data_IF_459923775406
#
_entry.id   IF_459923775406
#
_cell.length_a   1.000
_cell.length_b   1.000
_cell.length_c   1.000
_cell.angle_alpha   90.00
_cell.angle_beta   90.00
_cell.angle_gamma   90.00
#
_symmetry.space_group_name_H-M   'P 1'
#
loop_
_entity.id
_entity.type
_entity.pdbx_description
1 polymer ?
#
# COMPACT_ATOMS: atom_id res chain seq x y z
N UNK A 1 6.76 22.01 17.09
CA UNK A 1 5.30 21.10 16.97
C UNK A 1 4.64 22.14 17.46
N UNK A 2 4.46 22.58 17.87
CA UNK A 2 3.43 23.75 18.71
C UNK A 2 2.51 24.39 17.11
N UNK A 3 3.41 24.91 16.76
CA UNK A 3 2.64 25.61 15.30
C UNK A 3 2.10 24.74 14.35
N UNK A 4 2.47 23.27 14.30
CA UNK A 4 1.37 22.18 13.60
C UNK A 4 0.26 22.06 14.23
N UNK A 5 0.51 22.09 15.53
CA UNK A 5 -0.54 21.51 16.54
C UNK A 5 -1.55 22.29 16.08
N UNK A 6 -1.21 24.23 16.14
CA UNK A 6 -2.21 25.10 15.75
C UNK A 6 -3.12 24.98 14.34
N UNK A 7 -2.51 24.21 13.65
CA UNK A 7 -3.32 24.47 12.40
C UNK A 7 -4.48 23.50 12.89
N UNK A 8 -5.54 23.66 11.81
CA UNK A 8 -6.93 23.05 11.89
C UNK A 8 -6.63 21.37 11.50
N UNK A 9 -6.94 20.69 12.50
CA UNK A 9 -6.93 19.07 12.58
C UNK A 9 -7.45 18.46 11.89
N UNK A 10 -7.27 17.39 11.11
CA UNK A 10 -8.16 16.69 9.82
C UNK A 10 -7.92 15.08 10.69
N UNK A 11 -8.66 14.28 10.62
CA UNK A 11 -8.42 12.60 10.40
C UNK A 11 -9.24 12.27 8.81
N UNK A 12 -8.30 11.30 8.67
CA UNK A 12 -7.73 10.43 7.27
C UNK A 12 -7.64 8.98 7.66
N UNK A 13 -8.46 8.26 7.41
CA UNK A 13 -8.54 6.98 7.05
C UNK A 13 -7.86 6.42 6.11
N UNK A 14 -6.76 5.98 6.72
CA UNK A 14 -5.84 5.49 5.31
C UNK A 14 -4.83 4.67 5.28
N UNK A 15 -5.05 3.01 4.81
CA UNK A 15 -4.21 1.72 4.37
C UNK A 15 -2.74 2.03 4.20
N UNK A 16 -1.34 2.05 4.60
CA UNK A 16 -0.11 2.11 4.38
C UNK A 16 -0.05 0.77 3.82
N UNK A 17 0.56 0.66 2.49
CA UNK A 17 1.08 -0.80 1.92
C UNK A 17 2.03 -0.48 1.68
N UNK A 18 3.25 -1.46 2.34
CA UNK A 18 4.32 -1.72 1.85
C UNK A 18 4.91 -2.31 0.30
N UNK A 19 5.78 -1.49 -0.48
CA UNK A 19 6.06 -1.96 -1.92
C UNK A 19 6.36 -3.43 -2.08
N UNK A 20 7.14 -3.85 -0.71
CA UNK A 20 7.72 -5.08 -0.74
C UNK A 20 6.40 -6.26 0.09
N UNK A 21 5.13 -5.62 -0.03
CA UNK A 21 3.96 -6.89 0.40
C UNK A 21 4.30 -8.11 -0.09
N UNK A 22 4.21 -8.84 0.51
CA UNK A 22 3.87 -10.47 -0.91
C UNK A 22 5.50 -11.09 -1.38
N UNK A 23 6.70 -10.64 -0.74
CA UNK A 23 7.59 -10.66 -1.51
C UNK A 23 8.41 -11.86 -1.37
N UNK A 24 7.99 -12.60 -0.29
CA UNK A 24 8.68 -14.11 -0.12
C UNK A 24 7.96 -15.23 -1.28
N UNK A 25 6.23 -14.95 -1.43
CA UNK A 25 6.54 -15.68 -2.75
C UNK A 25 7.05 -15.51 -3.68
N UNK A 26 7.30 -14.17 -4.39
CA UNK A 26 7.73 -13.86 -5.33
C UNK A 26 9.55 -14.64 -5.21
N UNK A 27 10.26 -14.53 -4.21
CA UNK A 27 11.55 -15.25 -4.18
C UNK A 27 11.62 -16.72 -4.02
N UNK A 28 10.17 -17.32 -3.67
CA UNK A 28 9.93 -18.57 -4.03
C UNK A 28 10.35 -19.02 -5.84
N UNK A 29 9.78 -18.25 -6.41
CA UNK A 29 9.84 -18.73 -8.05
C UNK A 29 11.31 -17.86 -8.45
N UNK A 30 11.94 -16.77 -8.40
CA UNK A 30 12.91 -16.94 -8.76
C UNK A 30 13.81 -15.71 -7.49
N UNK A 31 14.64 -15.97 -6.84
CA UNK A 31 15.09 -14.89 -5.73
C UNK A 31 15.30 -14.05 -5.95
N UNK A 32 14.76 -13.11 -5.28
CA UNK A 32 14.84 -11.38 -4.97
C UNK A 32 15.59 -11.12 -3.98
N UNK A 33 16.36 -9.92 -3.72
CA UNK A 33 17.79 -9.08 -2.60
C UNK A 33 15.92 -8.32 -2.23
N UNK A 34 16.25 -8.41 -0.83
CA UNK A 34 15.17 -7.75 0.02
C UNK A 34 14.70 -8.45 1.12
N UNK A 35 14.55 -7.81 2.58
CA UNK A 35 13.84 -8.23 3.33
C UNK A 35 12.47 -9.33 2.86
N UNK A 36 12.44 -10.34 3.57
CA UNK A 36 11.17 -11.44 3.03
C UNK A 36 9.72 -10.81 3.86
N UNK A 37 8.59 -10.66 3.44
CA UNK A 37 7.53 -9.99 3.41
C UNK A 37 6.52 -11.47 3.27
N UNK A 38 5.43 -11.66 4.15
CA UNK A 38 4.46 -12.68 3.72
C UNK A 38 3.48 -11.35 3.58
N UNK A 39 2.07 -11.83 3.72
CA UNK A 39 0.80 -11.33 2.93
C UNK A 39 0.54 -9.84 4.36
N UNK A 40 1.16 -9.72 5.35
CA UNK A 40 1.61 -8.85 6.37
C UNK A 40 2.15 -7.37 6.41
N UNK A 41 2.84 -7.17 5.21
CA UNK A 41 3.21 -5.56 5.03
C UNK A 41 1.97 -4.74 4.47
N UNK A 42 0.94 -4.29 5.40
CA UNK A 42 0.37 -3.43 5.33
C UNK A 42 -0.42 -3.25 6.10
N UNK A 43 -0.79 -2.42 6.60
CA UNK A 43 -1.58 -1.95 7.75
C UNK A 43 -2.81 -0.30 7.63
N UNK A 44 -4.11 -0.68 7.98
CA UNK A 44 -4.70 0.50 8.23
C UNK A 44 -4.54 1.42 9.62
N UNK A 45 -4.67 2.81 9.64
CA UNK A 45 -5.28 3.57 10.34
C UNK A 45 -6.21 4.33 10.40
N UNK A 46 -6.49 5.37 10.99
CA UNK A 46 -7.24 6.37 11.25
C UNK A 46 -5.59 7.48 11.62
N UNK A 47 -5.47 8.26 10.58
CA UNK A 47 -4.10 9.60 11.14
C UNK A 47 -5.00 10.21 11.31
N UNK A 48 -4.49 11.10 12.43
CA UNK A 48 -4.74 12.77 12.75
C UNK A 48 -3.52 13.79 12.51
N UNK A 49 -3.85 15.33 12.22
CA UNK A 49 -2.86 15.88 11.50
C UNK A 49 -2.77 16.96 10.99
N UNK A 50 -2.38 18.01 10.32
CA UNK A 50 -2.34 19.08 9.53
C UNK A 50 -2.64 18.54 7.64
N UNK A 51 -3.10 19.06 7.20
CA UNK A 51 -3.31 18.84 5.51
C UNK A 51 -1.76 19.39 5.29
N UNK A 52 -1.21 18.86 4.72
CA UNK A 52 0.33 19.25 3.77
C UNK A 52 0.15 20.69 2.94
N UNK A 53 -1.26 21.18 2.56
CA UNK A 53 -1.89 21.69 1.73
C UNK A 53 -1.97 23.23 2.61
N UNK A 54 -2.56 23.17 3.60
CA UNK A 54 -2.18 24.25 4.80
C UNK A 54 -1.05 24.34 5.08
N UNK A 55 -0.63 23.48 5.65
CA UNK A 55 1.64 23.94 5.78
C UNK A 55 2.11 24.97 4.33
N UNK A 56 1.59 24.91 3.37
CA UNK A 56 2.08 24.99 2.17
C UNK A 56 1.82 26.19 1.62
N UNK A 57 0.60 26.76 2.34
CA UNK A 57 -0.14 27.72 1.69
C UNK A 57 -0.18 29.01 3.18
N UNK A 58 0.49 28.30 4.55
CA UNK A 58 1.35 29.26 5.16
C UNK A 58 2.43 30.16 4.87
N UNK A 59 3.43 28.96 4.00
CA UNK A 59 4.73 29.63 3.52
C UNK A 59 4.21 29.95 1.71
N UNK A 60 3.00 30.55 1.88
CA UNK A 60 2.25 31.32 0.25
C UNK A 60 2.67 30.49 -0.77
N UNK A 61 2.52 29.32 -0.92
CA UNK A 61 2.09 28.35 -1.88
C UNK A 61 0.51 27.61 -2.04
N UNK A 62 -0.52 28.56 -3.00
CA UNK A 62 -1.36 28.34 -2.60
C UNK A 62 -2.14 27.11 -3.42
N UNK A 63 -3.05 26.57 -2.59
CA UNK A 63 -3.57 25.52 -3.17
C UNK A 63 -3.78 24.89 -4.71
N UNK A 64 -3.72 23.96 -5.00
CA UNK A 64 -3.73 23.47 -6.38
C UNK A 64 -3.00 23.81 -7.02
N UNK A 65 -1.74 24.27 -6.63
CA UNK A 65 -0.10 24.48 -7.27
C UNK A 65 0.61 23.33 -8.27
N UNK A 66 0.43 24.16 -9.67
CA UNK A 66 1.58 22.61 -10.39
C UNK A 66 3.03 22.73 -9.96
N UNK A 67 3.26 24.06 -9.89
CA UNK A 67 4.53 24.75 -9.60
C UNK A 67 4.55 25.69 -9.11
N UNK A 68 5.83 26.20 -8.64
CA UNK A 68 5.72 27.84 -7.63
C UNK A 68 6.54 28.86 -8.42
N UNK A 69 6.62 30.12 -8.63
CA UNK A 69 7.30 31.00 -8.96
C UNK A 69 8.58 30.51 -9.65
N UNK A 70 9.43 30.28 -8.81
CA UNK A 70 10.82 30.04 -8.41
C UNK A 70 11.29 28.53 -9.30
N UNK A 71 10.09 27.84 -9.98
CA UNK A 71 10.12 26.41 -10.41
C UNK A 71 10.14 25.44 -9.43
N UNK A 72 9.83 25.66 -8.42
CA UNK A 72 9.63 24.14 -7.47
C UNK A 72 8.04 23.48 -8.05
N UNK A 73 8.20 22.07 -8.31
CA UNK A 73 7.46 21.36 -8.88
C UNK A 73 7.26 19.97 -7.69
N UNK A 74 7.71 19.82 -6.66
CA UNK A 74 7.92 18.48 -5.93
C UNK A 74 8.24 18.93 -4.85
N UNK A 75 7.52 18.20 -3.75
CA UNK A 75 8.01 18.71 -2.54
C UNK A 75 8.40 17.18 -2.02
N UNK A 76 9.54 17.63 -1.19
CA UNK A 76 10.40 16.80 -0.41
C UNK A 76 10.66 16.92 0.82
N UNK A 77 10.36 15.16 1.46
CA UNK A 77 10.21 15.09 3.02
C UNK A 77 11.75 14.40 3.32
N UNK A 78 12.10 15.24 4.55
CA UNK A 78 13.51 14.42 5.05
C UNK A 78 13.54 14.10 6.10
N UNK A 79 13.80 13.01 6.28
CA UNK A 79 13.78 12.03 7.66
C UNK A 79 15.21 12.95 8.42
N UNK A 80 14.98 12.57 9.95
CA UNK A 80 16.14 12.39 10.71
C UNK A 80 16.94 11.22 11.27
N UNK A 81 16.77 10.09 10.65
CA UNK A 81 17.05 8.78 10.49
C UNK A 81 18.82 9.05 9.30
N UNK A 82 19.29 7.59 9.93
CA UNK A 82 20.28 7.77 9.01
C UNK A 82 20.66 6.04 8.59
N UNK A 83 20.68 6.19 6.87
CA UNK A 83 20.03 4.86 6.20
C UNK A 83 21.94 4.40 5.91
N UNK A 84 21.99 3.16 5.64
CA UNK A 84 23.42 2.75 5.12
C UNK A 84 23.45 3.12 3.85
N UNK A 85 22.44 3.17 3.06
CA UNK A 85 22.10 3.60 1.40
C UNK A 85 22.46 4.49 1.47
N UNK A 86 22.15 5.79 2.08
CA UNK A 86 22.74 6.94 2.36
C UNK A 86 24.18 7.30 3.05
N UNK A 87 25.15 6.64 2.85
CA UNK A 87 26.36 6.50 3.75
C UNK A 87 25.66 7.31 4.91
N UNK A 88 24.63 7.16 5.86
CA UNK A 88 25.00 7.47 7.05
C UNK A 88 24.38 8.64 7.09
N UNK A 89 23.41 9.28 5.49
CA UNK A 89 22.78 10.40 5.67
C UNK A 89 20.89 9.64 5.88
N UNK A 90 19.95 10.77 5.77
CA UNK A 90 18.50 10.49 5.94
C UNK A 90 17.92 9.76 4.91
N UNK A 91 16.85 8.78 5.08
CA UNK A 91 15.89 8.78 4.28
C UNK A 91 14.86 9.46 3.42
N UNK A 92 14.82 9.88 1.89
CA UNK A 92 14.40 11.24 1.55
C UNK A 92 12.98 10.29 0.43
N UNK A 93 11.43 10.97 0.63
CA UNK A 93 11.46 11.31 -0.58
C UNK A 93 10.50 12.26 -1.30
N UNK A 94 9.74 11.94 -2.04
CA UNK A 94 9.16 13.38 -2.47
C UNK A 94 7.61 12.85 -3.68
N UNK A 95 6.75 14.31 -3.23
CA UNK A 95 5.42 13.56 -3.96
C UNK A 95 5.54 14.89 -5.20
N UNK A 96 4.96 15.12 -6.21
CA UNK A 96 4.76 16.22 -6.99
C UNK A 96 3.96 16.90 -6.30
N UNK A 97 4.06 18.82 -6.52
CA UNK A 97 3.74 19.65 -5.86
C UNK A 97 2.27 19.78 -6.00
N UNK A 98 1.63 19.37 -6.96
CA UNK A 98 0.13 19.45 -7.23
C UNK A 98 -0.42 18.33 -6.37
N UNK A 99 0.32 16.87 -6.30
CA UNK A 99 -0.45 16.14 -5.00
C UNK A 99 -0.01 17.25 -3.62
N UNK A 100 0.45 17.65 -3.29
CA UNK A 100 1.32 18.48 -1.71
C UNK A 100 -0.20 18.88 -1.38
N UNK A 101 -0.38 20.44 -2.62
CA UNK A 101 -1.21 21.11 -2.50
C UNK A 101 -2.75 21.27 -2.57
N UNK A 102 -3.23 19.58 -3.50
CA UNK A 102 -4.44 19.40 -3.16
C UNK A 102 -5.13 19.03 -1.98
N UNK A 103 -5.96 19.61 -1.95
CA UNK A 103 -6.71 19.45 -0.03
C UNK A 103 -7.24 17.97 -0.57
N UNK A 104 -7.77 17.73 -1.65
CA UNK A 104 -8.45 16.42 -1.75
C UNK A 104 -7.62 15.37 -1.79
N UNK A 105 -6.60 15.13 -1.75
CA UNK A 105 -5.29 14.00 -2.07
C UNK A 105 -5.20 13.69 -0.42
N UNK A 106 -5.57 14.14 0.68
CA UNK A 106 -5.50 14.21 1.87
C UNK A 106 -4.00 13.95 2.49
N UNK A 107 -2.90 14.38 1.73
CA UNK A 107 -1.67 14.55 2.41
C UNK A 107 -1.31 15.07 3.70
N UNK A 108 -1.17 14.18 4.86
CA UNK A 108 -0.97 14.88 6.22
C UNK A 108 0.11 15.10 6.91
N UNK A 109 0.58 15.81 7.57
CA UNK A 109 1.44 16.11 8.38
C UNK A 109 0.82 15.92 9.69
N UNK A 110 1.01 13.89 9.88
CA UNK A 110 0.55 12.82 11.26
C UNK A 110 1.34 12.97 12.03
N UNK A 111 0.70 13.61 13.18
CA UNK A 111 1.01 13.44 14.47
C UNK A 111 0.48 12.46 15.61
N UNK A 112 -0.89 12.40 15.36
CA UNK A 112 -1.47 11.34 15.84
C UNK A 112 -2.18 10.00 15.15
N UNK A 113 -2.01 9.13 14.97
CA UNK A 113 -2.32 7.24 14.89
C UNK A 113 -3.35 7.22 15.66
N UNK A 114 -4.86 6.07 15.54
CA UNK A 114 -5.66 5.78 15.72
C UNK A 114 -5.70 6.74 17.11
N UNK A 115 -6.22 7.90 17.50
CA UNK A 115 -6.26 9.02 18.32
C UNK A 115 -5.65 8.99 19.56
N UNK A 116 -4.83 8.06 19.03
CA UNK A 116 -3.23 8.50 20.33
C UNK A 116 -1.78 9.42 19.44
N UNK A 117 -1.18 9.74 20.11
CA UNK A 117 0.11 10.36 19.76
C UNK A 117 0.73 9.11 18.82
N UNK A 118 1.65 9.79 17.65
CA UNK A 118 2.18 8.54 17.19
C UNK A 118 3.41 8.26 18.28
N UNK A 119 3.40 6.66 17.97
CA UNK A 119 4.63 5.82 18.70
C UNK A 119 5.26 6.30 17.90
N UNK A 120 7.00 5.57 18.62
CA UNK A 120 8.53 6.12 17.71
C UNK A 120 8.17 5.13 16.34
N UNK A 121 7.47 4.36 16.71
CA UNK A 121 7.97 3.35 15.24
C UNK A 121 7.44 3.35 13.94
N UNK A 122 6.42 4.27 14.57
CA UNK A 122 5.44 5.11 13.25
C UNK A 122 5.89 6.33 12.79
N UNK A 123 6.53 6.99 13.53
CA UNK A 123 7.56 8.13 13.31
C UNK A 123 7.00 9.56 14.19
N UNK A 124 6.85 9.30 15.57
CA UNK A 124 7.10 10.40 16.54
C UNK A 124 8.10 11.37 16.37
N UNK A 125 8.07 12.51 16.12
CA UNK A 125 6.70 13.41 17.15
C UNK A 125 5.59 13.68 15.53
N UNK A 126 6.02 13.44 14.77
CA UNK A 126 5.55 13.85 13.31
C UNK A 126 6.22 13.00 11.84
N UNK A 127 5.05 12.46 10.96
CA UNK A 127 5.34 11.59 9.73
C UNK A 127 4.48 12.81 8.74
N UNK A 128 5.15 12.08 7.78
CA UNK A 128 4.38 12.29 6.24
C UNK A 128 3.04 11.07 6.34
N UNK A 129 1.95 11.36 6.23
CA UNK A 129 1.11 10.57 5.73
C UNK A 129 0.25 10.27 4.03
N UNK A 130 0.83 9.67 3.00
CA UNK A 130 0.50 9.94 1.47
C UNK A 130 -0.53 8.90 1.06
N UNK A 131 -2.14 8.83 1.47
CA UNK A 131 -2.97 8.01 0.73
C UNK A 131 -2.91 7.86 -0.17
N UNK A 132 -3.23 6.68 -0.56
CA UNK A 132 -3.22 5.86 -2.10
C UNK A 132 -1.73 5.78 -2.73
N UNK A 133 -0.86 5.97 -1.94
CA UNK A 133 0.57 5.73 -2.42
C UNK A 133 1.63 4.79 -1.61
N UNK A 134 1.73 4.04 -2.41
CA UNK A 134 3.20 3.45 -1.46
C UNK A 134 3.46 3.48 -0.32
N UNK A 135 3.52 2.94 0.67
CA UNK A 135 4.08 3.21 2.32
C UNK A 135 5.62 4.19 2.43
N UNK A 136 6.25 3.69 1.27
CA UNK A 136 7.41 3.84 1.44
C UNK A 136 7.65 5.45 1.66
N UNK A 137 6.74 6.30 0.48
CA UNK A 137 6.48 7.54 0.29
C UNK A 137 6.01 9.08 1.69
N UNK A 138 5.42 7.85 2.80
CA UNK A 138 5.13 8.30 4.22
C UNK A 138 6.24 8.67 4.85
N UNK A 139 7.43 9.56 4.55
CA UNK A 139 8.04 9.44 5.39
C UNK A 139 8.04 9.46 7.02
N UNK A 140 8.90 8.77 7.84
CA UNK A 140 8.86 8.94 9.38
C UNK A 140 9.53 9.74 9.79
N UNK A 141 9.95 10.25 11.14
CA UNK A 141 10.51 11.26 11.65
C UNK A 141 10.80 12.62 11.19
N UNK A 142 9.80 13.76 10.66
CA UNK A 142 10.00 14.48 9.76
C UNK A 142 11.02 15.49 10.36
N UNK A 143 12.19 15.79 9.77
CA UNK A 143 13.01 16.67 9.95
C UNK A 143 12.68 18.36 9.10
N UNK A 144 12.87 18.09 7.97
CA UNK A 144 12.54 18.95 6.57
C UNK A 144 11.77 19.00 6.12
N UNK A 145 10.86 19.76 5.32
CA UNK A 145 9.95 19.73 3.90
C UNK A 145 10.32 20.77 2.98
N UNK A 146 10.78 20.26 1.96
CA UNK A 146 11.38 21.43 0.66
C UNK A 146 10.95 21.01 -0.88
N UNK A 147 10.85 22.30 -0.97
CA UNK A 147 9.95 22.57 -2.36
C UNK A 147 11.25 22.62 -3.04
N UNK A 148 10.87 21.98 -3.78
CA UNK A 148 12.00 21.84 -5.09
C UNK A 148 11.74 21.24 -6.50
N UNK A 149 12.63 21.92 -7.50
CA UNK A 149 12.25 22.02 -8.83
C UNK A 149 12.21 20.27 -9.54
N UNK A 150 13.00 19.55 -9.01
CA UNK A 150 12.82 17.88 -9.93
C UNK A 150 12.70 17.32 -8.59
N UNK A 151 12.17 15.79 -8.88
CA UNK A 151 12.20 14.53 -7.82
C UNK A 151 13.38 14.37 -7.16
N UNK A 152 12.98 14.11 -5.98
CA UNK A 152 14.23 13.84 -4.85
C UNK A 152 14.94 13.24 -5.53
N UNK A 153 16.37 13.12 -5.28
CA UNK A 153 17.48 12.59 -5.71
C UNK A 153 18.24 11.62 -4.82
N UNK A 154 17.26 11.24 -3.87
CA UNK A 154 17.72 10.14 -2.30
C UNK A 154 17.65 9.12 -3.18
N UNK A 155 18.43 8.16 -2.65
CA UNK A 155 18.70 6.51 -3.33
C UNK A 155 17.20 5.98 -3.17
N UNK A 156 16.57 5.90 -2.26
CA UNK A 156 14.93 5.10 -2.30
C UNK A 156 14.08 5.26 -3.26
N UNK A 157 14.23 6.96 -3.73
CA UNK A 157 13.55 7.26 -5.15
C UNK A 157 14.20 6.95 -6.40
N UNK A 158 15.24 7.25 -6.25
CA UNK A 158 16.39 7.24 -7.67
C UNK A 158 17.14 5.51 -8.08
N UNK A 159 17.28 4.91 -7.03
CA UNK A 159 18.10 3.86 -6.82
C UNK A 159 16.82 2.38 -6.22
N UNK A 160 15.50 2.79 -5.39
CA UNK A 160 14.67 1.83 -4.96
C UNK A 160 13.37 2.09 -5.52
N UNK A 161 12.47 0.69 -4.74
CA UNK A 161 11.21 1.33 -5.30
C UNK A 161 10.31 1.87 -6.51
N UNK A 162 11.12 0.92 -8.05
CA UNK A 162 11.09 0.98 -9.14
C UNK A 162 10.35 -0.47 -9.65
N UNK A 163 9.71 -0.40 -10.42
CA UNK A 163 8.78 -1.89 -11.25
C UNK A 163 9.55 -1.73 -12.62
N UNK A 164 10.32 -2.92 -12.28
CA UNK A 164 11.10 -3.33 -13.44
C UNK A 164 10.32 -4.73 -14.49
N UNK A 165 10.42 -4.47 -15.28
CA UNK A 165 10.05 -5.86 -16.03
C UNK A 165 10.65 -7.65 -15.54
N UNK A 166 10.45 -8.54 -16.33
CA UNK A 166 11.16 -9.70 -15.41
C UNK A 166 12.34 -9.93 -16.50
N UNK A 167 12.32 -9.34 -17.40
CA UNK A 167 13.80 -9.29 -17.80
C UNK A 167 15.22 -8.93 -17.49
N UNK A 168 14.61 -7.87 -16.62
CA UNK A 168 15.65 -6.97 -15.76
C UNK A 168 16.58 -7.68 -14.78
N UNK A 169 17.69 -8.10 -14.61
CA UNK A 169 18.35 -8.79 -13.60
C UNK A 169 19.76 -7.35 -13.17
N UNK A 170 20.67 -7.78 -12.04
CA UNK A 170 21.33 -7.29 -11.88
C UNK A 170 22.71 -6.73 -11.83
N UNK A 171 22.74 -7.48 -13.50
CA UNK A 171 24.29 -6.95 -14.57
C UNK A 171 23.46 -6.44 -15.76
N UNK A 172 21.81 -5.93 -15.94
CA UNK A 172 21.78 -4.97 -16.82
C UNK A 172 20.75 -3.96 -16.39
N UNK A 173 20.63 -4.04 -15.08
CA UNK A 173 19.55 -2.87 -14.87
C UNK A 173 20.10 -1.17 -14.72
N UNK A 174 19.20 -0.56 -15.40
CA UNK A 174 19.50 0.54 -15.61
C UNK A 174 18.40 1.93 -14.79
N UNK A 175 17.99 1.97 -13.64
CA UNK A 175 17.56 2.67 -12.83
C UNK A 175 17.00 3.85 -13.33
N UNK A 176 17.19 4.68 -14.51
CA UNK A 176 16.78 5.88 -15.48
C UNK A 176 15.79 5.38 -16.62
N UNK A 177 15.25 3.50 -16.88
CA UNK A 177 14.75 3.41 -17.29
C UNK A 177 13.05 3.33 -16.96
N UNK A 178 12.85 3.33 -15.60
CA UNK A 178 11.66 3.64 -14.75
C UNK A 178 11.39 4.82 -13.76
N UNK A 179 10.20 5.36 -13.99
CA UNK A 179 9.63 6.31 -13.21
C UNK A 179 9.92 5.77 -10.98
N UNK A 180 9.98 6.37 -10.70
CA UNK A 180 9.92 6.01 -8.98
C UNK A 180 8.37 5.69 -8.54
N UNK A 181 8.23 4.45 -8.23
CA UNK A 181 6.93 4.20 -7.95
C UNK A 181 5.98 4.54 -6.89
N UNK A 182 4.82 5.46 -7.28
CA UNK A 182 3.88 6.37 -6.11
C UNK A 182 2.20 5.54 -6.14
N UNK A 183 1.74 5.42 -6.75
CA UNK A 183 0.24 4.64 -6.76
C UNK A 183 0.50 3.11 -6.93
N UNK A 184 -0.07 2.22 -6.24
CA UNK A 184 0.21 0.77 -6.26
C UNK A 184 -1.66 0.41 -6.95
N UNK A 185 -1.18 -1.05 -7.69
CA UNK A 185 -1.84 -1.80 -8.52
C UNK A 185 -3.25 -2.53 -7.48
N UNK A 186 -4.36 -3.01 -7.61
CA UNK A 186 -5.44 -3.65 -6.81
C UNK A 186 -4.41 -4.65 -6.38
N UNK A 187 -4.90 -5.00 -4.92
CA UNK A 187 -4.24 -6.46 -4.32
C UNK A 187 -5.26 -7.08 -3.72
N UNK A 188 -5.19 -8.35 -3.11
CA UNK A 188 -6.10 -9.08 -2.71
C UNK A 188 -5.29 -10.00 -1.66
N UNK A 189 -5.57 -10.29 -0.38
CA UNK A 189 -5.10 -11.28 0.34
C UNK A 189 -5.88 -12.05 0.91
N UNK A 190 -5.87 -13.46 1.02
CA UNK A 190 -6.57 -14.27 2.38
C UNK A 190 -5.80 -14.84 3.53
N UNK A 191 -6.15 -14.15 4.83
CA UNK A 191 -5.39 -14.08 5.89
C UNK A 191 -6.20 -14.79 7.08
N UNK A 192 -7.26 -16.09 6.49
CA UNK A 192 -8.16 -16.45 7.76
C UNK A 192 -7.98 -17.84 7.55
N UNK A 193 -6.52 -18.16 6.78
CA UNK A 193 -5.83 -19.64 6.04
C UNK A 193 -4.50 -19.53 6.23
N UNK A 194 -3.69 -19.93 6.70
CA UNK A 194 -2.31 -20.36 6.22
C UNK A 194 -1.83 -20.75 5.14
N UNK A 195 -0.86 -20.73 4.22
CA UNK A 195 -0.38 -21.17 3.24
C UNK A 195 -0.98 -22.52 2.81
N UNK A 196 -0.48 -23.22 4.07
CA UNK A 196 -1.14 -24.99 4.22
C UNK A 196 -1.90 -25.12 5.24
N UNK A 197 -3.24 -25.39 4.82
CA UNK A 197 -4.13 -25.91 6.10
C UNK A 197 -4.14 -26.69 6.16
N UNK A 198 -4.82 -28.03 7.09
CA UNK A 198 -5.78 -28.87 7.49
C UNK A 198 -6.79 -28.71 7.75
N UNK A 199 -7.66 -28.94 6.63
CA UNK A 199 -9.62 -28.50 7.23
C UNK A 199 -10.20 -29.85 7.36
N UNK A 200 -11.16 -29.39 8.06
CA UNK A 200 -12.44 -30.43 8.07
C UNK A 200 -13.05 -30.50 6.71
N UNK A 201 -13.58 -31.66 6.65
CA UNK A 201 -14.56 -31.45 5.73
C UNK A 201 -16.16 -30.80 5.46
N UNK A 202 -16.22 -29.75 4.53
CA UNK A 202 -17.45 -28.79 5.11
C UNK A 202 -17.11 -27.92 4.47
N UNK A 203 -17.86 -26.69 5.60
CA UNK A 203 -18.19 -25.20 5.18
C UNK A 203 -16.77 -24.88 5.78
N UNK A 204 -16.52 -23.54 5.13
CA UNK A 204 -14.66 -22.57 5.85
C UNK A 204 -15.07 -20.94 5.46
N UNK A 205 -14.82 -20.64 6.90
CA UNK A 205 -15.20 -19.27 6.06
C UNK A 205 -13.97 -18.47 6.02
N UNK A 206 -14.05 -18.35 4.65
CA UNK A 206 -12.38 -17.54 3.87
C UNK A 206 -12.77 -15.96 4.24
N UNK A 207 -11.76 -14.84 4.67
CA UNK A 207 -11.43 -13.80 5.31
C UNK A 207 -10.35 -13.40 4.79
N UNK A 208 -10.14 -11.75 4.47
CA UNK A 208 -8.99 -11.00 3.91
C UNK A 208 -9.40 -9.40 3.82
N UNK A 209 -8.27 -9.31 2.95
CA UNK A 209 -8.12 -7.49 2.49
C UNK A 209 -8.22 -7.39 1.00
N UNK A 210 -8.58 -6.60 0.77
CA UNK A 210 -8.45 -5.98 -0.89
C UNK A 210 -7.87 -4.28 -0.62
N UNK A 211 -7.63 -3.81 -1.48
CA UNK A 211 -7.04 -2.38 -1.60
C UNK A 211 -6.75 -2.33 -2.85
N UNK A 212 -6.78 -1.11 -3.39
CA UNK A 212 -5.94 -0.47 -4.22
C UNK A 212 -5.24 1.03 -4.07
N UNK A 213 -4.03 1.54 -4.79
CA UNK A 213 -3.96 2.68 -4.79
C UNK A 213 -4.48 4.03 -4.98
N UNK A 214 -4.40 5.22 -5.21
CA UNK A 214 -4.94 6.00 -6.23
C UNK A 214 -6.47 6.63 -5.76
N UNK A 215 -6.82 6.17 -4.19
CA UNK A 215 -8.16 6.02 -3.76
C UNK A 215 -9.04 5.48 -4.63
N UNK A 216 -9.11 4.34 -5.34
CA UNK A 216 -9.54 3.28 -5.91
C UNK A 216 -10.77 2.44 -5.10
N UNK A 217 -11.34 2.54 -4.75
CA UNK A 217 -12.24 1.39 -4.18
C UNK A 217 -12.37 0.25 -5.04
N UNK A 218 -12.51 -0.83 -3.92
CA UNK A 218 -12.47 -2.42 -4.27
C UNK A 218 -13.81 -2.37 -5.14
N UNK A 219 -14.45 -2.64 -6.07
CA UNK A 219 -15.43 -2.92 -6.51
C UNK A 219 -16.16 -4.80 -6.77
N UNK A 220 -14.89 -5.84 -6.63
CA UNK A 220 -15.09 -7.27 -6.06
C UNK A 220 -14.14 -7.46 -5.83
N UNK A 221 -14.53 -8.81 -4.89
CA UNK A 221 -13.89 -9.64 -4.80
C UNK A 221 -14.19 -10.94 -4.81
N UNK A 222 -13.20 -12.39 -5.88
CA UNK A 222 -13.70 -13.09 -6.62
C UNK A 222 -12.79 -14.39 -5.42
N UNK A 223 -13.51 -14.99 -5.01
CA UNK A 223 -12.99 -16.79 -4.77
C UNK A 223 -13.22 -17.55 -5.10
N UNK A 224 -12.31 -18.61 -5.13
CA UNK A 224 -12.40 -19.95 -6.20
C UNK A 224 -11.84 -21.13 -5.36
N UNK A 225 -12.74 -22.30 -5.06
CA UNK A 225 -11.94 -23.10 -4.62
C UNK A 225 -11.63 -24.70 -5.23
N UNK A 226 -11.73 -24.31 -6.59
CA UNK A 226 -10.98 -24.94 -7.57
C UNK A 226 -9.58 -24.87 -8.39
N UNK A 227 -9.21 -24.18 -7.84
CA UNK A 227 -7.77 -23.22 -8.44
C UNK A 227 -7.70 -22.30 -9.42
N UNK A 228 -9.12 -21.57 -9.41
CA UNK A 228 -9.44 -20.38 -10.14
C UNK A 228 -10.37 -20.88 -11.09
N UNK A 229 -10.78 -21.61 -11.62
CA UNK A 229 -11.63 -22.05 -13.01
C UNK A 229 -13.51 -21.24 -12.41
N UNK A 230 -13.79 -21.91 -11.53
CA UNK A 230 -14.97 -20.99 -10.90
C UNK A 230 -14.97 -20.40 -9.78
N UNK A 231 -15.72 -19.35 -10.16
CA UNK A 231 -15.66 -17.63 -9.42
C UNK A 231 -17.13 -17.95 -8.08
N UNK A 232 -17.04 -17.50 -7.16
CA UNK A 232 -18.02 -16.98 -5.99
C UNK A 232 -17.68 -15.40 -5.52
N UNK A 233 -18.43 -14.38 -5.64
CA UNK A 233 -18.29 -13.14 -5.20
C UNK A 233 -18.27 -13.43 -3.18
N UNK A 234 -17.05 -12.60 -2.69
CA UNK A 234 -17.36 -12.38 -1.77
C UNK A 234 -17.83 -11.04 -1.15
N UNK A 235 -18.58 -11.58 -0.09
CA UNK A 235 -19.20 -10.19 0.99
C UNK A 235 -17.87 -8.94 1.08
N UNK A 236 -18.29 -7.76 1.04
CA UNK A 236 -17.55 -6.60 1.44
C UNK A 236 -17.68 -5.76 2.16
N UNK A 237 -16.85 -5.16 2.87
CA UNK A 237 -16.91 -4.39 4.28
C UNK A 237 -15.45 -3.56 4.51
N UNK A 238 -16.31 -2.68 5.09
CA UNK A 238 -15.01 -1.50 5.84
C UNK A 238 -15.50 -1.38 7.61
N UNK A 239 -16.58 -0.80 7.96
CA UNK A 239 -17.03 -0.50 8.99
C UNK A 239 -18.39 -1.02 8.95
N UNK A 240 -18.70 -1.63 10.54
CA UNK A 240 -19.32 -2.28 10.92
C UNK A 240 -20.85 -1.94 10.91
N UNK A 241 -21.94 -2.64 10.33
CA UNK A 241 -22.90 -2.36 10.00
C UNK A 241 -23.67 -1.10 9.24
N UNK A 242 -22.59 -0.78 8.47
CA UNK A 242 -22.32 0.24 7.46
C UNK A 242 -22.30 -0.62 6.18
N UNK A 243 -23.36 -0.60 4.94
CA UNK A 243 -22.66 -0.86 4.03
C UNK A 243 -21.92 -0.59 2.92
N UNK A 244 -20.84 -1.31 2.62
CA UNK A 244 -19.96 -0.78 1.72
C UNK A 244 -20.17 -0.74 -0.05
N UNK A 245 -20.21 0.29 -0.73
CA UNK A 245 -20.30 0.71 -1.90
C UNK A 245 -19.16 1.69 -2.39
N UNK A 246 -18.48 0.70 -3.03
CA UNK A 246 -17.36 1.46 -3.71
C UNK A 246 -17.73 2.95 -4.61
N UNK A 247 -16.25 3.50 -4.59
CA UNK A 247 -16.34 5.33 -4.91
C UNK A 247 -17.68 6.23 -4.33
N UNK A 248 -18.50 5.73 -3.00
CA UNK A 248 -19.56 6.25 -1.95
C UNK A 248 -18.95 7.36 -1.03
N UNK A 249 -19.41 8.33 -1.25
CA UNK A 249 -19.10 9.65 -0.10
C UNK A 249 -19.05 8.57 1.22
N UNK A 250 -19.83 7.88 1.66
CA UNK A 250 -19.73 7.26 3.07
C UNK A 250 -18.55 5.81 3.00
N UNK A 251 -17.62 5.76 2.04
CA UNK A 251 -16.58 4.60 2.02
C UNK A 251 -15.17 5.45 2.21
N UNK A 252 -14.58 4.78 3.14
CA UNK A 252 -12.92 5.38 3.13
C UNK A 252 -12.17 4.67 1.63
N UNK A 253 -12.50 5.71 1.43
CA UNK A 253 -11.50 5.57 -0.04
C UNK A 253 -10.34 5.40 -0.41
N UNK A 254 -9.51 5.38 0.55
CA UNK A 254 -7.78 5.46 1.01
C UNK A 254 -7.65 4.01 1.75
N UNK A 255 -8.76 3.64 2.55
CA UNK A 255 -8.80 2.53 3.70
C UNK A 255 -8.55 0.97 2.62
N UNK A 256 -8.28 0.01 2.84
CA UNK A 256 -8.71 -1.09 2.71
C UNK A 256 -10.19 -1.80 2.33
N UNK A 257 -10.04 -3.15 2.00
CA UNK A 257 -11.33 -4.07 1.82
C UNK A 257 -11.53 -4.81 2.94
N UNK A 258 -12.21 -4.85 3.76
CA UNK A 258 -12.13 -6.46 3.96
C UNK A 258 -13.23 -7.71 2.80
N UNK A 259 -12.71 -8.41 2.94
CA UNK A 259 -13.63 -9.45 2.34
C UNK A 259 -14.27 -10.75 3.43
N UNK A 260 -14.89 -11.26 2.90
CA UNK A 260 -15.75 -12.82 3.54
C UNK A 260 -16.38 -13.27 2.50
N UNK A 261 -16.15 -14.86 2.90
CA UNK A 261 -17.16 -16.08 1.80
C UNK A 261 -17.51 -17.19 2.87
N UNK A 262 -18.08 -17.74 2.94
CA UNK A 262 -18.23 -18.99 3.13
C UNK A 262 -18.30 -19.75 2.11
N UNK A 263 -17.39 -20.58 2.50
CA UNK A 263 -17.16 -21.67 0.58
C UNK A 263 -17.13 -23.05 1.48
N UNK A 264 -17.36 -24.13 0.61
CA UNK A 264 -17.62 -25.96 1.19
C UNK A 264 -16.21 -25.80 0.02
N UNK A 265 -15.90 -26.64 1.15
CA UNK A 265 -14.38 -27.34 0.56
C UNK A 265 -14.34 -28.90 1.05
N UNK A 266 -15.11 -29.90 0.25
CA UNK A 266 -14.50 -31.64 0.23
C UNK A 266 -13.39 -31.96 0.14
N UNK A 267 -12.72 -31.53 -0.72
CA UNK A 267 -11.07 -32.41 -1.23
C UNK A 267 -10.63 -31.40 -1.04
N UNK A 268 -9.10 -31.83 -1.03
CA UNK A 268 -7.86 -31.15 -0.99
C UNK A 268 -7.54 -30.55 -2.28
N UNK A 269 -7.79 -29.07 -2.17
CA UNK A 269 -7.69 -28.34 -3.04
C UNK A 269 -7.10 -27.02 -3.04
N UNK A 270 -6.98 -26.12 -4.08
CA UNK A 270 -6.54 -24.27 -3.59
C UNK A 270 -7.60 -23.48 -3.72
N UNK A 271 -7.46 -22.84 -2.71
CA UNK A 271 -8.22 -21.87 -2.30
C UNK A 271 -7.46 -20.46 -2.99
N UNK A 272 -8.29 -19.60 -4.08
CA UNK A 272 -7.76 -18.67 -4.85
C UNK A 272 -8.82 -17.21 -4.20
N UNK A 273 -7.72 -16.19 -4.11
CA UNK A 273 -8.77 -14.95 -4.30
C UNK A 273 -8.09 -13.90 -5.54
N UNK A 274 -8.73 -13.29 -5.78
CA UNK A 274 -8.41 -12.23 -6.25
C UNK A 274 -9.39 -11.19 -6.44
N UNK A 275 -9.59 -9.53 -6.84
CA UNK A 275 -9.79 -8.28 -6.89
C UNK A 275 -9.67 -7.64 -8.18
N UNK A 276 -10.89 -6.85 -7.74
CA UNK A 276 -11.15 -6.02 -9.02
C UNK A 276 -11.57 -4.30 -8.36
N UNK A 277 -10.73 -3.09 -8.65
CA UNK A 277 -11.08 -1.96 -8.16
C UNK A 277 -12.47 -1.53 -8.98
N UNK A 278 -12.39 -0.18 -8.68
CA UNK A 278 -13.82 0.48 -9.46
C UNK A 278 -13.06 1.40 -10.86
N UNK A 279 -12.06 0.95 -11.26
CA UNK A 279 -11.68 1.08 -12.51
C UNK A 279 -11.20 -0.01 -13.23
N UNK A 280 -11.80 -0.95 -12.85
CA UNK A 280 -11.82 -2.89 -13.19
C UNK A 280 -10.75 -3.24 -13.80
N UNK A 281 -9.74 -2.92 -12.80
CA UNK A 281 -8.24 -3.16 -13.04
C UNK A 281 -8.18 -4.71 -12.34
N UNK A 282 -7.44 -5.81 -12.98
CA UNK A 282 -7.34 -6.77 -11.99
C UNK A 282 -5.71 -7.37 -11.74
N UNK A 283 -5.94 -8.14 -11.09
CA UNK A 283 -4.42 -9.23 -10.62
C UNK A 283 -4.18 -9.68 -11.71
N UNK A 284 -2.98 -9.69 -11.20
CA UNK A 284 -2.07 -10.89 -12.52
C UNK A 284 -2.43 -12.15 -12.19
N UNK A 285 -2.84 -13.20 -13.03
CA UNK A 285 -2.87 -14.86 -12.21
C UNK A 285 -1.56 -15.27 -11.82
N UNK A 286 -0.12 -15.03 -12.69
CA UNK A 286 1.12 -16.11 -12.45
C UNK A 286 2.01 -14.37 -11.81
N UNK A 287 2.75 -15.32 -10.72
CA UNK A 287 4.12 -14.53 -10.11
C UNK A 287 5.33 -14.00 -11.31
N UNK A 288 5.31 -15.02 -12.34
CA UNK A 288 6.12 -14.99 -13.47
C UNK A 288 5.77 -13.51 -14.52
N UNK A 289 4.63 -13.32 -14.12
CA UNK A 289 5.03 -12.30 -15.63
C UNK A 289 4.54 -11.02 -15.02
N UNK A 290 4.69 -10.94 -13.36
CA UNK A 290 5.39 -9.37 -12.99
C UNK A 290 6.21 -9.67 -11.86
N UNK A 291 7.14 -10.81 -12.00
CA UNK A 291 8.56 -10.96 -11.40
C UNK A 291 9.25 -9.63 -11.70
N UNK A 292 9.87 -9.01 -10.47
CA UNK A 292 11.23 -8.13 -10.74
C UNK A 292 12.23 -8.30 -9.48
N UNK A 293 13.45 -7.74 -10.05
CA UNK A 293 14.61 -7.91 -9.06
C UNK A 293 14.21 -7.43 -7.70
N UNK A 294 13.63 -6.43 -7.39
CA UNK A 294 13.35 -6.00 -5.94
C UNK A 294 12.72 -6.60 -5.43
N UNK A 295 11.43 -7.57 -6.23
CA UNK A 295 10.21 -8.25 -5.57
C UNK A 295 9.55 -7.48 -4.61
N UNK A 296 9.26 -6.08 -5.61
CA UNK A 296 8.22 -5.47 -4.98
C UNK A 296 6.83 -5.40 -6.16
N UNK A 297 5.72 -4.85 -4.94
CA UNK A 297 3.94 -5.25 -5.98
C UNK A 297 3.80 -6.59 -6.58
N UNK A 298 3.77 -7.51 -5.51
CA UNK A 298 3.25 -8.93 -5.61
C UNK A 298 1.86 -8.93 -5.64
N UNK A 299 1.24 -8.40 -6.68
CA UNK A 299 -0.40 -8.82 -6.59
C UNK A 299 -0.66 -9.81 -7.06
N UNK A 300 -0.04 -10.79 -7.51
CA UNK A 300 -0.77 -12.21 -8.11
C UNK A 300 -1.73 -13.03 -6.84
N UNK A 301 -2.67 -13.76 -7.61
CA UNK A 301 -3.86 -14.40 -7.28
C UNK A 301 -3.42 -15.21 -6.02
N UNK A 302 -3.40 -14.65 -4.72
CA UNK A 302 -3.57 -15.55 -3.52
C UNK A 302 -3.86 -16.88 -3.81
N UNK A 303 -3.35 -17.93 -3.61
CA UNK A 303 -3.76 -19.15 -3.46
C UNK A 303 -2.97 -19.82 -2.35
N UNK A 304 -4.17 -20.19 -1.39
CA UNK A 304 -4.11 -21.27 -0.07
C UNK A 304 -4.33 -22.42 -0.27
N UNK A 305 -3.23 -23.62 -0.04
CA UNK A 305 -2.85 -24.88 -0.29
C UNK A 305 -4.11 -25.79 1.01
N UNK A 306 -5.05 -26.34 0.84
CA UNK A 306 -6.05 -27.23 1.65
C UNK A 306 -6.12 -28.96 1.63
N UNK A 307 -5.49 -28.84 2.72
CA UNK A 307 -5.65 -30.80 2.72
C UNK A 307 -6.45 -31.14 3.67
N UNK A 308 -7.35 -32.30 3.08
CA UNK A 308 -8.96 -32.45 3.90
C UNK A 308 -7.85 -33.51 5.06
N UNK A 309 -8.09 -33.10 6.16
CA UNK A 309 -7.70 -34.06 7.28
C UNK A 309 -8.64 -35.44 7.44
N UNK A 310 -8.10 -36.55 7.12
CA UNK A 310 -9.12 -37.71 7.59
C UNK A 310 -9.13 -37.69 8.63
N UNK A 311 -10.82 -38.31 9.32
CA UNK A 311 -10.90 -38.53 10.55
C UNK A 311 -9.69 -39.60 11.19
N UNK A 312 -8.92 -39.56 12.38
CA UNK A 312 -7.85 -40.43 12.98
C UNK A 312 -9.32 -41.79 13.04
N UNK A 313 -9.05 -43.05 12.22
CA UNK A 313 -10.25 -43.67 12.17
C UNK A 313 -9.34 -44.56 13.70
#
# INVERSE_FOLDING_TARGET
MTDIWNLPKYTVTATLQCAGNRRTAMSKIRKVRGVGWDVGAIGNAVWGGAKLADVLELVGIPKLSNATPRGGMHVEFVSVDKCKEENGGPYKASIPLIQATNPEADVLLAYEMNGKPLNRDHGYPLRVVVPGVIGARSVKWLNSINVIAEECQGFFMQKDYKMFPPSVNWDNINWLTRRPQMDFPVQCAICSLEDTNVLKDGKTMVKGYAVAGGGRGIERVDISVDGGKTWVEASRYQKMGIPYVADSSRSDKWAWVFFEAEVEVTCSTEIVAKAVDIAANVQPENVDTIWNLRGILNTSWHRVHIRIGRPNM
#
